data_IF_797313137692
#
_entry.id   IF_797313137692
#
_cell.length_a   1.000
_cell.length_b   1.000
_cell.length_c   1.000
_cell.angle_alpha   90.00
_cell.angle_beta   90.00
_cell.angle_gamma   90.00
#
_symmetry.space_group_name_H-M   'P 1'
#
loop_
_entity.id
_entity.type
_entity.pdbx_description
1 polymer ?
#
# COMPACT_ATOMS: atom_id res chain seq x y z
N UNK A 1 -23.53 14.03 -5.83
CA UNK A 1 -22.91 13.16 -4.54
C UNK A 1 -21.50 13.81 -3.87
N UNK A 2 -20.97 14.73 -4.27
CA UNK A 2 -20.00 15.28 -4.41
C UNK A 2 -20.41 16.72 -3.35
N UNK A 3 -21.35 17.15 -4.02
CA UNK A 3 -21.77 18.49 -3.36
C UNK A 3 -22.22 18.49 -1.98
N UNK A 4 -22.95 17.08 -1.95
CA UNK A 4 -23.54 16.93 -0.35
C UNK A 4 -22.13 16.66 0.52
N UNK A 5 -21.26 15.85 0.20
CA UNK A 5 -20.12 15.43 0.97
C UNK A 5 -19.24 16.33 1.20
N UNK A 6 -19.19 17.49 0.11
CA UNK A 6 -18.66 19.09 0.63
C UNK A 6 -19.43 19.22 1.52
N UNK A 7 -20.53 19.48 2.02
CA UNK A 7 -21.42 20.65 2.50
C UNK A 7 -21.35 19.44 4.12
N UNK A 8 -21.58 18.58 4.18
CA UNK A 8 -21.45 17.74 5.38
C UNK A 8 -19.91 17.99 5.80
N UNK A 9 -18.69 17.93 5.18
CA UNK A 9 -17.50 18.21 5.87
C UNK A 9 -17.57 19.64 6.30
N UNK A 10 -18.12 20.64 5.50
CA UNK A 10 -17.88 22.17 6.00
C UNK A 10 -18.55 22.09 7.10
N UNK A 11 -19.93 21.12 7.16
CA UNK A 11 -20.81 21.72 8.71
C UNK A 11 -20.20 20.61 9.50
N UNK A 12 -18.75 19.74 9.29
CA UNK A 12 -18.19 19.10 10.63
C UNK A 12 -17.32 19.81 10.83
N UNK A 13 -16.73 20.90 9.88
CA UNK A 13 -15.69 22.28 10.77
C UNK A 13 -15.75 23.32 10.83
N UNK A 14 -17.59 23.16 11.07
CA UNK A 14 -18.34 23.99 11.50
C UNK A 14 -18.76 25.28 10.86
N UNK A 15 -18.12 25.20 9.41
CA UNK A 15 -19.31 25.91 8.58
C UNK A 15 -20.42 25.99 8.45
N UNK A 16 -21.16 26.70 8.44
CA UNK A 16 -22.74 26.85 8.22
C UNK A 16 -22.93 26.59 7.13
N UNK A 17 -24.18 25.96 6.43
CA UNK A 17 -24.98 26.09 5.41
C UNK A 17 -24.10 27.57 4.13
N UNK A 18 -24.58 28.53 4.85
CA UNK A 18 -24.06 29.76 4.11
C UNK A 18 -22.77 30.16 3.97
N UNK A 19 -21.69 28.95 4.06
CA UNK A 19 -20.63 29.17 3.79
C UNK A 19 -20.29 28.32 2.28
N UNK A 20 -21.31 28.09 1.63
CA UNK A 20 -21.31 27.00 0.61
C UNK A 20 -22.65 27.85 -0.72
N UNK A 21 -21.98 27.64 -1.50
CA UNK A 21 -22.98 28.54 -2.66
C UNK A 21 -22.78 27.68 -3.84
N UNK A 22 -23.40 27.68 -4.65
CA UNK A 22 -23.55 26.96 -6.08
C UNK A 22 -24.11 27.66 -6.85
N UNK A 23 -23.64 27.83 -8.00
CA UNK A 23 -24.15 28.72 -9.08
C UNK A 23 -24.59 28.17 -9.99
N UNK A 24 -24.74 27.72 -11.51
CA UNK A 24 -24.97 27.52 -12.83
C UNK A 24 -25.03 28.34 -13.97
N UNK A 25 -24.12 28.84 -14.66
CA UNK A 25 -24.08 29.83 -15.27
C UNK A 25 -23.28 28.88 -16.82
N UNK A 26 -23.75 29.49 -18.63
CA UNK A 26 -23.47 29.10 -18.89
C UNK A 26 -23.25 27.47 -19.21
N UNK A 27 -23.55 26.59 -18.81
CA UNK A 27 -23.44 24.94 -18.87
C UNK A 27 -22.39 24.83 -17.88
N UNK A 28 -21.77 25.23 -17.03
CA UNK A 28 -20.70 25.13 -16.32
C UNK A 28 -21.62 25.71 -14.74
N UNK A 29 -21.53 25.21 -13.64
CA UNK A 29 -21.30 24.70 -12.54
C UNK A 29 -20.53 25.06 -11.73
N UNK A 30 -20.38 26.14 -10.97
CA UNK A 30 -19.32 27.05 -10.16
C UNK A 30 -19.55 26.59 -8.53
N UNK A 31 -19.31 25.92 -7.36
CA UNK A 31 -19.20 25.90 -6.05
C UNK A 31 -18.23 26.76 -5.68
N UNK A 32 -18.89 27.97 -4.68
CA UNK A 32 -18.26 28.30 -3.84
C UNK A 32 -18.31 28.23 -2.49
N UNK A 33 -16.87 28.36 -2.07
CA UNK A 33 -17.01 28.08 -0.19
C UNK A 33 -16.19 29.07 0.37
N UNK A 34 -17.27 29.66 0.63
CA UNK A 34 -16.51 30.74 2.35
C UNK A 34 -15.79 29.86 3.25
N UNK A 35 -14.32 29.79 3.57
CA UNK A 35 -13.83 29.28 4.74
C UNK A 35 -13.41 31.15 5.52
N UNK A 36 -14.06 31.14 6.45
CA UNK A 36 -13.37 31.86 7.58
C UNK A 36 -12.36 31.34 8.07
N UNK A 37 -11.36 32.46 7.82
CA UNK A 37 -9.55 32.06 8.41
C UNK A 37 -10.50 32.50 9.65
N UNK A 38 -10.69 31.42 10.59
CA UNK A 38 -9.98 31.20 12.09
C UNK A 38 -9.32 30.37 12.41
N UNK A 39 -8.09 31.53 12.81
CA UNK A 39 -6.59 30.81 13.16
C UNK A 39 -6.62 29.93 13.67
N UNK A 40 -7.92 29.43 14.62
CA UNK A 40 -7.88 28.52 16.10
C UNK A 40 -8.17 26.89 14.86
N UNK A 41 -8.45 26.80 13.51
CA UNK A 41 -8.88 25.36 12.94
C UNK A 41 -7.89 25.49 12.05
N UNK A 42 -7.01 26.21 11.17
CA UNK A 42 -5.54 26.20 10.54
C UNK A 42 -4.56 25.43 11.46
N UNK A 43 -4.64 26.05 13.04
CA UNK A 43 -3.65 25.64 13.97
C UNK A 43 -4.14 24.36 14.46
N UNK A 44 -5.28 23.22 14.88
CA UNK A 44 -5.68 22.03 14.73
C UNK A 44 -5.43 21.07 13.49
N UNK A 45 -5.63 21.49 12.58
CA UNK A 45 -5.06 20.70 10.87
C UNK A 45 -3.08 20.78 11.13
N UNK A 46 -2.76 21.96 10.88
CA UNK A 46 -1.23 22.24 11.09
C UNK A 46 -0.72 21.37 12.29
N UNK A 47 -1.28 20.95 13.37
CA UNK A 47 -1.17 20.47 14.76
C UNK A 47 -1.25 18.65 14.41
N UNK A 48 -2.18 18.13 13.43
CA UNK A 48 -1.97 17.04 13.58
C UNK A 48 -0.92 16.12 12.34
N UNK A 49 -0.91 17.36 11.51
CA UNK A 49 -0.03 17.25 10.06
C UNK A 49 1.01 16.96 10.95
N UNK A 50 1.94 17.88 12.08
CA UNK A 50 2.81 18.16 12.43
C UNK A 50 3.00 16.88 13.17
N UNK A 51 2.00 16.45 14.17
CA UNK A 51 1.86 15.49 14.74
C UNK A 51 2.21 13.82 13.99
N UNK A 52 1.75 13.60 13.04
CA UNK A 52 2.04 12.51 11.97
C UNK A 52 3.87 12.97 11.98
N UNK A 53 4.22 13.88 11.54
CA UNK A 53 5.36 13.89 10.81
C UNK A 53 6.50 13.51 12.05
N UNK A 54 6.21 13.80 13.54
CA UNK A 54 7.12 13.76 14.83
C UNK A 54 6.72 12.19 14.85
N UNK A 55 5.49 11.55 14.84
CA UNK A 55 5.46 9.96 15.31
C UNK A 55 6.51 9.46 13.79
N UNK A 56 6.47 9.87 12.53
CA UNK A 56 7.07 9.24 11.62
C UNK A 56 8.84 9.71 12.08
N UNK A 57 9.26 10.89 12.67
CA UNK A 57 10.29 10.98 12.51
C UNK A 57 10.76 10.21 14.15
N UNK A 58 10.14 10.32 14.98
CA UNK A 58 10.17 9.23 16.06
C UNK A 58 10.43 7.75 16.12
N UNK A 59 10.32 7.15 14.73
CA UNK A 59 10.39 5.70 14.74
C UNK A 59 11.22 5.24 14.41
N UNK A 60 11.71 4.44 15.40
CA UNK A 60 13.27 4.14 15.41
C UNK A 60 14.11 3.95 13.99
N UNK A 61 15.33 3.17 13.93
CA UNK A 61 15.98 2.99 12.54
C UNK A 61 15.81 1.33 12.46
N UNK A 62 16.22 1.37 11.07
CA UNK A 62 15.58 0.48 10.79
C UNK A 62 16.75 -1.12 11.55
N UNK A 63 16.08 -2.18 11.76
CA UNK A 63 16.78 -2.93 12.62
C UNK A 63 18.70 -2.99 12.06
N UNK A 64 19.39 -3.39 13.08
CA UNK A 64 20.73 -3.32 12.18
C UNK A 64 21.79 -4.25 12.16
N UNK A 65 20.72 -5.61 11.99
CA UNK A 65 20.96 -7.09 11.56
C UNK A 65 20.69 -6.94 9.99
N UNK A 66 19.33 -6.03 9.76
CA UNK A 66 19.06 -6.29 8.42
C UNK A 66 19.65 -5.49 7.64
N UNK A 67 20.25 -3.97 8.25
CA UNK A 67 20.96 -3.39 7.39
C UNK A 67 22.61 -3.49 7.40
N UNK A 68 23.10 -4.57 8.00
CA UNK A 68 24.04 -4.79 7.81
C UNK A 68 23.82 -5.91 6.79
N UNK A 69 22.91 -6.80 6.77
CA UNK A 69 22.38 -8.04 5.50
C UNK A 69 22.48 -7.01 4.24
N UNK A 70 21.60 -6.21 4.03
CA UNK A 70 21.40 -5.30 3.06
C UNK A 70 22.97 -4.45 2.61
N UNK A 71 23.70 -4.28 3.28
CA UNK A 71 25.27 -3.74 3.09
C UNK A 71 26.01 -5.31 1.94
N UNK A 72 25.95 -6.32 2.59
CA UNK A 72 26.20 -7.61 1.65
C UNK A 72 25.56 -7.60 0.35
N UNK A 73 24.32 -7.78 0.60
CA UNK A 73 23.76 -7.99 -0.45
C UNK A 73 24.00 -6.61 -1.33
N UNK A 74 24.38 -5.47 -1.37
CA UNK A 74 24.85 -4.73 -2.03
C UNK A 74 26.40 -4.78 -2.82
N UNK A 75 27.11 -5.73 -2.26
CA UNK A 75 28.42 -5.83 -2.65
C UNK A 75 28.28 -6.83 -4.02
N UNK A 76 28.69 -6.61 -5.26
CA UNK A 76 29.32 -7.40 -6.12
C UNK A 76 29.14 -8.31 -5.95
N UNK A 77 30.48 -8.42 -5.41
CA UNK A 77 31.07 -10.00 -5.13
C UNK A 77 31.17 -10.75 -4.13
N UNK A 78 30.12 -10.35 -3.38
CA UNK A 78 29.30 -11.08 -1.83
C UNK A 78 28.71 -12.92 -2.69
N UNK A 79 29.63 -13.74 -1.54
CA UNK A 79 28.87 -14.81 -2.17
C UNK A 79 27.32 -15.33 -1.40
N UNK A 80 26.74 -16.25 -2.24
CA UNK A 80 25.51 -16.55 -2.05
C UNK A 80 25.87 -17.43 -0.46
N UNK A 81 27.11 -18.01 -0.72
CA UNK A 81 26.80 -18.80 0.65
C UNK A 81 27.45 -18.04 2.17
N UNK A 82 27.53 -17.26 1.43
CA UNK A 82 27.96 -15.87 2.57
C UNK A 82 26.94 -15.20 3.38
N UNK A 83 25.94 -14.92 2.44
CA UNK A 83 24.33 -14.42 2.71
C UNK A 83 23.85 -15.55 3.39
N UNK A 84 23.75 -16.86 2.98
CA UNK A 84 22.82 -17.48 3.44
C UNK A 84 23.48 -17.91 4.74
N UNK A 85 25.03 -17.60 5.08
CA UNK A 85 24.43 -17.98 6.22
C UNK A 85 24.64 -16.81 7.46
N UNK A 86 24.55 -15.96 6.69
CA UNK A 86 23.62 -14.28 7.24
C UNK A 86 22.38 -14.59 7.80
N UNK A 87 21.49 -14.83 6.41
CA UNK A 87 20.24 -15.24 6.66
C UNK A 87 20.04 -15.88 7.80
N UNK A 88 20.65 -17.34 7.78
CA UNK A 88 20.87 -18.71 9.13
C UNK A 88 20.89 -17.97 10.47
N UNK A 89 21.18 -17.06 10.62
CA UNK A 89 21.73 -16.72 12.24
C UNK A 89 20.21 -15.73 12.65
N UNK A 90 19.09 -15.70 11.69
CA UNK A 90 17.97 -15.16 12.14
C UNK A 90 17.02 -16.13 12.44
N UNK A 91 16.30 -16.53 12.86
CA UNK A 91 15.12 -17.54 12.85
C UNK A 91 14.21 -17.16 11.94
N UNK A 92 13.67 -15.99 12.28
CA UNK A 92 12.47 -15.39 11.82
C UNK A 92 12.56 -15.21 10.16
N UNK A 93 13.49 -14.62 9.67
CA UNK A 93 13.87 -14.33 8.03
C UNK A 93 14.33 -15.37 7.50
N UNK A 94 14.70 -16.81 8.47
CA UNK A 94 15.04 -18.22 7.54
C UNK A 94 13.34 -18.56 7.46
N UNK A 95 12.58 -18.60 8.40
CA UNK A 95 11.47 -19.23 8.39
C UNK A 95 10.63 -18.71 7.43
N UNK A 96 10.81 -17.12 7.38
CA UNK A 96 10.22 -16.47 6.09
C UNK A 96 10.64 -16.73 4.78
N UNK A 97 11.71 -16.29 4.73
CA UNK A 97 12.50 -17.19 3.41
C UNK A 97 11.97 -18.50 2.82
N UNK A 98 12.04 -19.45 3.65
CA UNK A 98 11.67 -20.80 3.20
C UNK A 98 9.96 -20.74 2.63
N UNK A 99 9.70 -20.54 4.27
CA UNK A 99 7.76 -20.00 3.57
C UNK A 99 7.38 -19.35 2.24
N UNK A 100 8.38 -18.22 2.02
CA UNK A 100 8.07 -17.61 0.69
C UNK A 100 8.53 -18.30 -0.64
N UNK A 101 9.59 -19.59 -0.70
CA UNK A 101 9.95 -20.29 -1.51
C UNK A 101 9.11 -21.14 -1.94
N UNK A 102 8.31 -22.11 -0.80
CA UNK A 102 7.72 -22.78 -0.59
C UNK A 102 6.45 -22.72 -1.01
N UNK A 103 6.18 -21.50 -1.06
CA UNK A 103 4.47 -20.97 -1.49
C UNK A 103 4.35 -21.49 -2.96
N UNK A 104 2.93 -21.40 -3.69
CA UNK A 104 2.31 -21.42 -4.61
C UNK A 104 3.29 -20.74 -5.63
N UNK A 105 3.92 -19.42 -5.65
CA UNK A 105 4.26 -18.75 -6.95
C UNK A 105 5.72 -19.04 -7.32
N UNK A 106 6.20 -20.04 -6.75
CA UNK A 106 7.61 -20.76 -6.64
C UNK A 106 7.42 -21.97 -7.59
N UNK A 107 6.08 -22.74 -7.82
CA UNK A 107 5.34 -23.73 -8.09
C UNK A 107 6.64 -24.89 -8.55
N UNK A 108 6.86 -24.91 -7.19
CA UNK A 108 8.09 -26.51 -6.80
C UNK A 108 7.22 -27.17 -6.68
N UNK A 109 8.48 -28.86 -7.17
CA UNK A 109 8.15 -29.99 -7.11
C UNK A 109 8.13 -30.66 -6.31
N UNK A 110 9.20 -30.36 -4.85
CA UNK A 110 9.80 -30.38 -4.22
C UNK A 110 9.78 -29.19 -3.17
N UNK A 111 9.65 -29.61 -1.72
CA UNK A 111 9.91 -28.79 -0.60
C UNK A 111 11.48 -28.49 -0.75
N UNK A 112 11.51 -27.29 -0.59
CA UNK A 112 12.98 -26.45 0.00
C UNK A 112 13.15 -26.32 1.44
N UNK A 113 14.51 -26.90 1.78
CA UNK A 113 14.96 -27.03 3.46
C UNK A 113 16.07 -26.18 3.31
N UNK A 114 16.52 -26.13 2.50
CA UNK A 114 18.33 -25.19 2.55
C UNK A 114 18.30 -23.94 2.03
N UNK A 115 18.91 -22.98 2.80
CA UNK A 115 18.85 -22.12 2.88
C UNK A 115 19.67 -21.66 1.86
N UNK A 116 20.20 -21.77 1.51
CA UNK A 116 21.58 -21.29 0.52
C UNK A 116 20.69 -21.64 -1.60
N UNK A 117 19.91 -22.69 -1.40
CA UNK A 117 19.16 -23.08 -2.40
C UNK A 117 17.80 -22.00 -2.25
N UNK A 118 17.35 -21.86 -1.06
CA UNK A 118 16.36 -20.66 -0.90
C UNK A 118 16.80 -19.09 -1.50
N UNK A 119 17.61 -18.69 -1.27
CA UNK A 119 18.38 -17.86 -1.50
C UNK A 119 18.93 -17.64 -3.06
N UNK A 120 19.26 -18.86 -3.69
CA UNK A 120 19.72 -18.33 -5.22
C UNK A 120 18.68 -18.67 -5.99
N UNK A 121 17.01 -18.80 -5.37
CA UNK A 121 15.68 -19.01 -5.82
C UNK A 121 15.29 -18.04 -6.03
N UNK A 122 15.13 -17.14 -4.73
CA UNK A 122 14.79 -15.77 -4.48
C UNK A 122 15.45 -14.80 -5.38
N UNK A 123 16.43 -15.14 -5.54
CA UNK A 123 17.71 -13.87 -5.77
C UNK A 123 17.89 -12.41 -4.64
N UNK A 124 18.82 -12.27 -4.90
CA UNK A 124 19.40 -10.60 -4.25
C UNK A 124 18.18 -9.89 -4.04
N UNK A 125 17.23 -9.69 -4.99
CA UNK A 125 16.72 -8.01 -5.15
C UNK A 125 15.20 -8.69 -3.79
N UNK A 126 14.93 -9.87 -4.63
CA UNK A 126 13.44 -10.60 -3.24
C UNK A 126 14.24 -10.99 -1.91
N UNK A 127 15.49 -11.26 -2.01
CA UNK A 127 16.24 -11.36 -0.62
C UNK A 127 15.96 -9.93 -0.06
N UNK A 128 16.09 -8.65 -0.66
CA UNK A 128 16.36 -7.42 0.00
C UNK A 128 15.19 -6.79 0.12
N UNK A 129 14.34 -7.25 -0.69
CA UNK A 129 12.59 -6.97 -0.37
C UNK A 129 11.90 -7.59 0.90
N UNK A 130 12.24 -8.73 1.17
CA UNK A 130 12.01 -9.55 2.45
C UNK A 130 12.48 -8.75 3.26
N UNK A 131 13.69 -8.56 3.51
CA UNK A 131 14.18 -8.06 4.58
C UNK A 131 13.84 -6.53 4.95
N UNK A 132 13.08 -5.53 3.86
CA UNK A 132 12.61 -4.36 4.13
C UNK A 132 11.17 -4.66 4.74
N UNK A 133 10.33 -6.11 4.47
CA UNK A 133 8.96 -6.68 5.27
C UNK A 133 9.31 -6.97 6.33
N UNK A 134 10.27 -7.45 6.56
CA UNK A 134 10.62 -8.21 8.09
C UNK A 134 11.06 -6.76 8.37
N UNK A 135 11.87 -6.04 8.78
CA UNK A 135 11.99 -4.98 9.15
C UNK A 135 11.24 -4.28 9.70
N UNK A 136 9.90 -3.74 8.66
CA UNK A 136 8.52 -2.90 8.72
C UNK A 136 7.94 -3.27 9.64
N UNK A 137 7.83 -4.89 9.45
CA UNK A 137 6.64 -5.65 10.35
C UNK A 137 7.18 -5.43 12.03
N UNK A 138 8.63 -5.69 12.10
CA UNK A 138 9.06 -5.81 13.47
C UNK A 138 8.81 -4.38 14.34
N UNK A 139 8.65 -3.73 13.29
CA UNK A 139 8.69 -1.66 14.03
C UNK A 139 7.06 -1.40 14.27
N UNK A 140 6.40 -1.50 12.81
CA UNK A 140 4.94 -1.47 12.82
C UNK A 140 4.27 -2.39 13.43
N UNK A 141 4.25 -3.59 13.20
CA UNK A 141 3.30 -4.89 13.55
C UNK A 141 3.25 -4.98 15.22
N UNK A 142 1.70 -3.94 15.41
CA UNK A 142 0.80 -4.26 16.62
C UNK A 142 0.72 -5.08 16.45
N UNK A 143 0.00 -6.15 17.61
CA UNK A 143 -0.67 -7.22 17.66
C UNK A 143 -2.58 -6.61 17.63
N UNK A 144 -3.14 -5.77 17.12
CA UNK A 144 -4.09 -5.31 17.27
C UNK A 144 -5.31 -6.01 16.03
N UNK A 145 -6.40 -6.01 16.28
CA UNK A 145 -7.09 -6.55 15.22
C UNK A 145 -7.24 -5.63 14.42
N UNK A 146 -7.22 -4.22 14.31
CA UNK A 146 -7.48 -3.46 13.35
C UNK A 146 -5.55 -3.59 12.10
N UNK A 147 -5.05 -3.64 13.06
CA UNK A 147 -3.09 -3.96 12.20
C UNK A 147 -3.30 -5.65 11.47
N UNK A 148 -4.06 -6.71 12.01
CA UNK A 148 -3.72 -8.14 11.71
C UNK A 148 -4.70 -7.50 10.52
N UNK A 149 -6.37 -6.66 10.69
CA UNK A 149 -6.97 -6.66 9.07
C UNK A 149 -6.43 -6.26 8.38
N UNK A 150 -5.39 -5.08 8.64
CA UNK A 150 -4.11 -4.44 7.84
C UNK A 150 -3.15 -5.81 6.93
N UNK A 151 -2.80 -5.81 7.77
CA UNK A 151 -1.80 -7.08 7.23
C UNK A 151 -2.64 -8.20 6.26
N UNK A 152 -3.77 -8.29 6.56
CA UNK A 152 -4.69 -9.66 5.63
C UNK A 152 -4.77 -8.95 4.65
N UNK A 153 -5.47 -7.80 4.73
CA UNK A 153 -5.76 -6.90 3.31
C UNK A 153 -4.99 -6.67 2.32
N UNK A 154 -3.12 -6.62 3.15
CA UNK A 154 -2.05 -5.83 2.33
C UNK A 154 -1.53 -7.44 1.61
N UNK A 155 -1.55 -8.37 2.43
CA UNK A 155 -1.50 -10.01 1.82
C UNK A 155 -2.04 -10.20 0.70
N UNK A 156 -3.20 -10.16 0.60
CA UNK A 156 -4.29 -9.86 -0.26
C UNK A 156 -4.14 -9.30 -1.55
N UNK A 157 -3.59 -7.95 -1.24
CA UNK A 157 -3.24 -7.16 -2.38
C UNK A 157 -1.66 -7.49 -3.51
N UNK A 158 -0.72 -7.74 -2.15
CA UNK A 158 0.04 -8.20 -2.47
C UNK A 158 0.52 -9.68 -3.36
N UNK A 159 -0.96 -10.62 -3.15
CA UNK A 159 -0.97 -11.78 -3.65
C UNK A 159 -1.33 -11.54 -5.36
N UNK A 160 -2.59 -10.90 -5.02
CA UNK A 160 -3.21 -10.47 -6.25
C UNK A 160 -2.66 -9.24 -7.24
N UNK A 161 -1.75 -8.52 -6.88
CA UNK A 161 -0.56 -7.97 -7.81
C UNK A 161 0.52 -8.55 -8.31
N UNK A 162 0.94 -9.27 -7.68
CA UNK A 162 2.20 -10.36 -8.00
C UNK A 162 1.89 -11.21 -9.47
N UNK A 163 0.52 -11.99 -8.89
CA UNK A 163 -0.41 -12.60 -10.29
C UNK A 163 -0.68 -11.52 -11.42
N UNK A 164 -1.07 -10.91 -11.07
CA UNK A 164 -1.67 -9.92 -12.19
C UNK A 164 -0.17 -9.56 -12.89
N UNK A 165 0.91 -8.65 -12.14
CA UNK A 165 2.03 -8.21 -13.09
C UNK A 165 2.70 -10.06 -13.41
N UNK A 166 2.48 -10.89 -12.87
CA UNK A 166 3.43 -12.43 -14.00
C UNK A 166 2.53 -13.01 -14.96
N UNK A 167 1.16 -12.41 -14.71
CA UNK A 167 0.55 -13.20 -16.15
C UNK A 167 -0.02 -11.90 -17.45
N UNK A 168 0.21 -10.90 -16.47
CA UNK A 168 -0.15 -9.72 -17.78
C UNK A 168 0.96 -8.60 -17.98
N UNK A 169 1.85 -8.39 -17.14
CA UNK A 169 2.72 -7.62 -17.40
C UNK A 169 3.59 -8.45 -18.33
N UNK A 170 4.59 -7.51 -19.56
CA UNK A 170 5.90 -8.14 -19.92
C UNK A 170 7.05 -7.98 -19.26
N UNK A 171 7.35 -7.34 -18.03
CA UNK A 171 8.25 -7.19 -17.22
C UNK A 171 8.30 -7.70 -16.10
N UNK A 172 9.19 -9.10 -16.18
CA UNK A 172 9.10 -9.99 -15.09
C UNK A 172 10.36 -9.78 -13.94
N UNK A 173 11.10 -8.67 -13.89
CA UNK A 173 12.42 -8.41 -13.15
C UNK A 173 11.53 -7.51 -11.89
N UNK A 174 10.66 -6.69 -11.96
CA UNK A 174 9.74 -6.47 -11.00
C UNK A 174 8.94 -7.04 -10.12
N UNK A 175 8.44 -8.09 -10.16
CA UNK A 175 7.88 -9.46 -9.50
C UNK A 175 8.10 -9.17 -8.19
N UNK A 176 9.42 -9.05 -7.67
CA UNK A 176 9.60 -8.65 -6.34
C UNK A 176 9.12 -7.46 -5.62
N UNK A 177 9.55 -6.10 -5.97
CA UNK A 177 8.96 -5.10 -5.78
C UNK A 177 7.67 -5.21 -5.91
N UNK A 178 6.70 -5.48 -6.64
CA UNK A 178 5.20 -5.28 -7.03
C UNK A 178 4.68 -6.64 -5.31
N UNK A 179 5.55 -7.69 -5.45
CA UNK A 179 4.95 -8.03 -4.21
C UNK A 179 4.80 -7.65 -2.69
N UNK A 180 6.31 -6.96 -2.49
CA UNK A 180 6.44 -6.21 -1.51
C UNK A 180 6.05 -4.87 -1.26
N UNK A 181 5.69 -3.97 -2.65
CA UNK A 181 5.13 -3.10 -2.68
C UNK A 181 3.95 -3.15 -2.33
N UNK A 182 2.85 -4.22 -3.03
CA UNK A 182 1.70 -4.51 -2.16
C UNK A 182 1.66 -4.70 -0.83
N UNK A 183 2.42 -5.54 -0.07
CA UNK A 183 2.13 -5.90 1.24
C UNK A 183 2.67 -4.21 1.95
N UNK A 184 3.27 -3.79 1.48
CA UNK A 184 3.86 -2.29 2.40
C UNK A 184 2.51 -1.04 1.69
N UNK A 185 1.73 -1.10 0.92
CA UNK A 185 1.23 -0.21 0.64
C UNK A 185 0.50 1.16 1.37
N UNK A 186 -0.22 0.01 2.23
CA UNK A 186 -1.00 0.63 3.50
C UNK A 186 -0.06 0.88 4.88
N UNK A 187 0.92 0.67 5.17
CA UNK A 187 1.87 1.26 6.10
C UNK A 187 1.69 2.32 6.83
N UNK A 188 1.34 3.73 5.71
CA UNK A 188 1.06 4.61 6.63
C UNK A 188 -0.31 4.36 7.42
N UNK A 189 -1.45 3.97 7.10
CA UNK A 189 -2.34 3.57 7.62
C UNK A 189 -2.08 3.45 9.14
N UNK A 190 -0.99 2.61 9.69
CA UNK A 190 -0.72 2.48 11.62
C UNK A 190 -0.33 3.46 11.87
N UNK A 191 0.13 4.60 11.49
CA UNK A 191 1.01 5.93 12.01
C UNK A 191 -0.35 6.98 11.96
N UNK A 192 -1.10 6.88 10.60
CA UNK A 192 -2.27 7.50 10.91
C UNK A 192 -3.14 7.29 11.76
N UNK A 193 -3.62 5.97 12.27
CA UNK A 193 -4.41 5.30 13.12
C UNK A 193 -4.18 5.81 14.24
N UNK A 194 -3.11 5.75 14.53
CA UNK A 194 -1.91 5.48 16.26
C UNK A 194 -2.18 7.42 16.49
N UNK A 195 -2.20 8.56 15.46
CA UNK A 195 -2.24 9.92 16.24
C UNK A 195 -3.65 10.44 16.45
N UNK A 196 -4.81 9.65 15.69
CA UNK A 196 -6.64 10.26 16.12
C UNK A 196 -7.18 8.84 15.56
N UNK A 197 -7.39 7.78 16.76
CA UNK A 197 -7.92 6.19 16.44
C UNK A 197 -9.66 6.70 15.83
N UNK A 198 -10.00 7.58 16.68
CA UNK A 198 -11.49 7.88 16.73
C UNK A 198 -11.58 8.92 15.57
N UNK A 199 -10.94 9.64 14.98
CA UNK A 199 -11.25 10.29 13.35
C UNK A 199 -11.21 9.43 12.79
N UNK A 200 -10.44 8.81 12.32
CA UNK A 200 -9.76 7.79 11.55
C UNK A 200 -10.96 6.48 11.39
N UNK A 201 -11.35 6.02 12.64
CA UNK A 201 -12.68 5.11 12.81
C UNK A 201 -13.46 5.48 12.02
N UNK A 202 -13.93 6.88 12.52
CA UNK A 202 -15.31 7.65 11.51
C UNK A 202 -15.34 7.71 10.53
N UNK A 203 -14.30 8.41 9.35
CA UNK A 203 -13.60 8.30 8.28
C UNK A 203 -13.65 7.12 7.86
N UNK A 204 -13.39 5.96 8.31
CA UNK A 204 -13.80 4.90 7.61
C UNK A 204 -15.11 4.35 7.22
N UNK A 205 -15.61 4.48 8.65
CA UNK A 205 -17.41 4.38 8.41
C UNK A 205 -17.90 5.15 7.63
N UNK A 206 -17.72 6.47 7.35
CA UNK A 206 -18.21 7.29 6.90
C UNK A 206 -18.00 6.53 5.09
N UNK A 207 -16.64 6.37 4.84
CA UNK A 207 -16.63 6.26 3.27
C UNK A 207 -16.79 4.68 3.16
N UNK A 208 -16.90 3.74 3.39
CA UNK A 208 -17.56 2.53 3.72
C UNK A 208 -18.95 2.64 2.92
N UNK A 209 -20.09 3.30 4.06
CA UNK A 209 -21.22 3.60 3.61
C UNK A 209 -21.78 4.13 2.44
N UNK A 210 -20.69 5.17 1.69
CA UNK A 210 -20.81 5.26 0.76
C UNK A 210 -19.94 5.31 -0.42
N UNK A 211 -19.40 4.11 -0.63
CA UNK A 211 -18.86 3.67 -1.60
C UNK A 211 -17.61 5.01 -1.75
N UNK A 212 -16.34 5.54 -0.88
CA UNK A 212 -15.64 6.48 -0.95
C UNK A 212 -14.38 6.33 -0.50
N UNK A 213 -13.45 6.05 -1.26
CA UNK A 213 -12.03 6.53 -0.73
C UNK A 213 -11.27 7.18 0.38
N UNK A 214 -10.93 6.70 1.35
CA UNK A 214 -10.64 7.50 2.55
C UNK A 214 -9.81 8.61 2.45
N UNK A 215 -8.89 8.19 1.41
CA UNK A 215 -7.62 9.00 1.27
C UNK A 215 -8.03 10.62 0.61
N UNK A 216 -9.50 10.94 0.64
CA UNK A 216 -9.46 12.17 0.20
C UNK A 216 -10.05 12.94 1.57
N UNK A 217 -10.32 11.78 2.51
CA UNK A 217 -10.81 12.79 3.48
C UNK A 217 -9.67 12.57 4.50
N UNK A 218 -8.15 11.72 4.46
CA UNK A 218 -7.37 11.60 5.17
C UNK A 218 -6.66 13.24 4.86
N UNK A 219 -6.58 13.29 3.45
CA UNK A 219 -6.09 15.22 3.38
C UNK A 219 -6.53 16.22 3.66
N UNK A 220 -7.77 15.95 4.04
CA UNK A 220 -8.37 17.13 4.12
C UNK A 220 -9.02 17.62 5.87
N UNK A 221 -8.60 16.56 6.53
CA UNK A 221 -8.55 16.29 8.23
C UNK A 221 -7.16 16.38 8.45
N UNK A 222 -5.86 16.07 8.10
CA UNK A 222 -4.28 15.75 8.39
C UNK A 222 -3.86 16.10 7.53
N UNK A 223 -3.93 17.02 5.98
CA UNK A 223 -2.85 17.80 5.00
C UNK A 223 -2.13 16.58 4.71
N UNK A 224 -2.36 15.50 5.17
CA UNK A 224 -1.71 13.93 4.56
C UNK A 224 -2.09 12.88 4.46
N UNK A 225 -1.73 12.36 3.45
CA UNK A 225 -2.96 10.75 3.47
C UNK A 225 -1.92 9.74 3.41
N UNK A 226 -2.34 8.57 4.22
CA UNK A 226 -1.87 7.41 4.69
C UNK A 226 -0.65 6.78 3.58
N UNK A 227 -1.15 7.42 2.25
CA UNK A 227 0.08 6.99 1.27
C UNK A 227 1.22 7.51 1.25
N UNK A 228 0.99 9.09 0.97
CA UNK A 228 2.50 10.16 1.70
C UNK A 228 2.94 9.71 2.97
N UNK A 229 2.07 9.27 3.81
CA UNK A 229 2.96 8.77 5.26
C UNK A 229 3.31 7.28 4.74
N UNK A 230 3.25 6.58 4.50
CA UNK A 230 3.79 5.12 3.93
C UNK A 230 4.59 5.82 3.11
N UNK A 231 4.74 6.85 2.29
CA UNK A 231 6.34 7.15 1.54
C UNK A 231 7.22 7.71 2.72
N UNK A 232 7.02 8.40 3.26
CA UNK A 232 7.93 9.22 4.22
C UNK A 232 8.92 8.37 4.85
N UNK A 233 7.72 7.15 5.42
CA UNK A 233 8.83 5.87 6.31
C UNK A 233 9.47 5.03 5.08
N UNK A 234 8.90 4.89 4.20
CA UNK A 234 9.91 4.16 3.03
C UNK A 234 11.32 4.85 2.99
N UNK A 235 10.74 5.95 2.30
CA UNK A 235 12.09 7.53 2.30
C UNK A 235 13.15 7.12 3.55
N UNK A 236 12.52 7.46 4.84
CA UNK A 236 13.42 7.63 5.88
C UNK A 236 13.94 5.86 6.21
N UNK A 237 13.70 5.10 5.80
CA UNK A 237 14.45 3.40 6.03
C UNK A 237 15.08 3.52 4.79
N UNK A 238 15.19 4.22 3.76
CA UNK A 238 15.98 4.41 2.49
C UNK A 238 15.97 3.06 1.83
N UNK A 239 14.15 2.87 1.39
CA UNK A 239 13.75 2.14 0.44
C UNK A 239 14.01 1.90 -0.95
N UNK A 240 14.03 1.00 -1.43
CA UNK A 240 14.55 1.71 -2.83
C UNK A 240 13.49 2.34 -3.79
N UNK A 241 13.66 3.06 -4.47
CA UNK A 241 12.78 3.97 -5.30
C UNK A 241 11.25 3.50 -6.04
N UNK A 242 11.43 2.13 -6.44
CA UNK A 242 10.26 1.43 -6.78
C UNK A 242 9.19 0.87 -5.41
N UNK A 243 9.37 0.90 -4.20
CA UNK A 243 9.12 0.50 -3.09
C UNK A 243 8.20 1.80 -2.50
N UNK A 244 9.14 2.85 -3.13
CA UNK A 244 8.43 4.45 -2.06
C UNK A 244 7.50 4.51 -3.60
N UNK A 245 7.97 4.55 -4.40
CA UNK A 245 6.46 5.06 -5.25
C UNK A 245 5.53 4.11 -5.52
N UNK A 246 5.55 2.54 -5.52
CA UNK A 246 4.65 1.89 -4.94
C UNK A 246 3.61 2.27 -3.61
N UNK A 247 4.15 2.55 -2.82
CA UNK A 247 3.18 3.46 -1.80
C UNK A 247 2.40 4.54 -1.97
N UNK A 248 3.85 5.43 -2.77
CA UNK A 248 3.08 6.75 -2.67
C UNK A 248 2.15 7.09 -3.40
N UNK A 249 2.13 6.28 -4.76
CA UNK A 249 0.94 6.05 -5.95
C UNK A 249 0.32 5.08 -5.92
N UNK A 250 -0.04 4.32 -4.88
CA UNK A 250 -0.90 3.35 -5.03
C UNK A 250 -2.61 3.59 -5.23
N UNK A 251 -3.21 5.31 -5.11
CA UNK A 251 -4.22 5.80 -5.16
C UNK A 251 -4.31 6.67 -6.51
N UNK A 252 -3.26 7.02 -6.68
CA UNK A 252 -2.76 8.12 -7.99
C UNK A 252 -1.83 7.37 -9.10
N UNK A 253 -2.33 6.12 -9.84
CA UNK A 253 -1.14 5.52 -10.05
C UNK A 253 -0.86 6.21 -11.82
N UNK A 254 -1.59 7.04 -12.49
CA UNK A 254 -1.00 7.83 -13.43
C UNK A 254 -0.29 9.23 -13.17
N UNK A 255 0.01 9.19 -11.77
CA UNK A 255 0.96 10.56 -10.71
C UNK A 255 2.28 10.03 -10.91
N UNK A 256 2.48 8.63 -11.21
CA UNK A 256 3.71 7.80 -10.51
C UNK A 256 4.72 8.17 -11.91
N UNK A 257 5.82 8.23 -11.46
CA UNK A 257 7.15 8.37 -12.89
C UNK A 257 7.10 7.43 -13.64
N UNK A 258 7.43 7.52 -14.85
CA UNK A 258 7.26 6.38 -16.12
C UNK A 258 7.84 4.86 -15.68
N UNK A 259 8.71 4.98 -15.02
CA UNK A 259 10.18 3.96 -14.94
C UNK A 259 9.34 3.41 -13.56
N UNK A 260 8.72 3.42 -13.01
CA UNK A 260 8.24 2.83 -11.53
C UNK A 260 6.47 2.76 -11.87
N UNK A 261 5.98 2.84 -12.91
CA UNK A 261 4.36 3.07 -13.68
C UNK A 261 3.76 1.06 -13.48
N UNK A 262 5.12 0.38 -14.05
CA UNK A 262 4.66 -0.96 -14.07
C UNK A 262 4.61 -1.71 -12.68
N UNK A 263 5.13 -1.41 -11.62
CA UNK A 263 5.14 -1.86 -10.23
C UNK A 263 3.79 -1.04 -9.48
N UNK A 264 3.14 0.44 -9.36
CA UNK A 264 2.57 1.19 -9.09
C UNK A 264 1.34 0.94 -9.77
N UNK A 265 0.85 0.14 -11.23
CA UNK A 265 0.26 0.24 -11.79
C UNK A 265 -0.43 -1.14 -11.09
N UNK A 266 0.62 -2.04 -11.05
CA UNK A 266 0.05 -4.01 -10.66
C UNK A 266 -0.32 -3.78 -9.03
N UNK A 267 0.16 -2.67 -8.12
CA UNK A 267 -0.65 -2.49 -6.80
C UNK A 267 -1.53 -1.73 -6.53
N UNK A 268 -1.75 -0.96 -7.41
CA UNK A 268 -3.14 -0.03 -7.71
C UNK A 268 -4.09 -1.11 -7.89
N UNK A 269 -4.05 -2.15 -8.82
CA UNK A 269 -4.95 -2.65 -9.52
C UNK A 269 -5.78 -3.67 -8.63
N UNK A 270 -4.27 -4.50 -7.85
CA UNK A 270 -4.75 -5.38 -7.02
C UNK A 270 -5.18 -4.57 -5.87
N UNK A 271 -5.36 -3.95 -5.20
CA UNK A 271 -5.79 -2.56 -4.01
C UNK A 271 -7.06 -2.45 -4.27
N UNK A 272 -7.56 -1.95 -5.72
CA UNK A 272 -9.00 -1.80 -6.24
C UNK A 272 -9.59 -3.17 -6.41
N UNK A 273 -9.02 -4.37 -6.69
CA UNK A 273 -9.65 -5.81 -7.00
C UNK A 273 -10.09 -5.92 -5.60
N UNK A 274 -9.30 -6.10 -5.00
CA UNK A 274 -9.83 -6.20 -2.90
C UNK A 274 -10.63 -5.25 -2.75
N UNK A 275 -10.81 -3.78 -3.31
CA UNK A 275 -12.45 -3.17 -2.93
C UNK A 275 -13.60 -3.13 -3.52
N UNK A 276 -12.93 -3.61 -4.72
CA UNK A 276 -14.09 -4.26 -5.53
C UNK A 276 -14.68 -5.64 -5.27
N UNK A 277 -13.73 -6.25 -4.64
CA UNK A 277 -14.32 -7.73 -4.21
C UNK A 277 -15.15 -7.59 -3.23
N UNK A 278 -14.64 -6.50 -1.85
CA UNK A 278 -15.07 -6.48 -1.03
C UNK A 278 -17.07 -5.47 -1.13
N UNK A 279 -17.01 -5.28 -2.26
CA UNK A 279 -18.04 -3.87 -2.78
C UNK A 279 -18.01 -2.78 -2.15
N UNK A 280 -16.77 -1.73 -1.99
CA UNK A 280 -16.88 -0.54 -1.53
C UNK A 280 -16.45 -0.05 -2.85
N UNK A 281 -16.37 -0.15 -3.67
CA UNK A 281 -15.85 0.12 -5.41
C UNK A 281 -16.30 -0.72 -6.36
N UNK A 282 -17.47 0.52 -7.53
CA UNK A 282 -17.64 -0.13 -8.34
C UNK A 282 -16.90 -0.57 -9.48
N UNK A 283 -16.95 -0.45 -10.79
CA UNK A 283 -15.98 -1.19 -11.76
C UNK A 283 -15.81 0.13 -12.50
N UNK A 284 -16.54 0.84 -12.51
CA UNK A 284 -16.46 2.34 -12.92
C UNK A 284 -15.79 3.21 -11.94
N UNK A 285 -15.40 2.62 -10.87
CA UNK A 285 -13.85 3.96 -9.97
C UNK A 285 -12.75 3.61 -10.16
N UNK A 286 -12.35 2.03 -11.23
CA UNK A 286 -11.17 1.60 -11.61
C UNK A 286 -10.69 2.64 -12.88
N UNK A 287 -9.23 2.87 -12.45
CA UNK A 287 -8.86 3.87 -13.13
C UNK A 287 -8.98 3.55 -14.63
N UNK A 288 -9.21 3.65 -15.89
CA UNK A 288 -9.05 3.13 -16.84
C UNK A 288 -8.08 2.83 -17.96
N UNK A 289 -7.22 4.07 -17.56
CA UNK A 289 -5.85 3.84 -17.71
C UNK A 289 -5.07 2.55 -17.47
N UNK A 290 -5.33 2.26 -16.17
CA UNK A 290 -4.79 1.28 -15.86
C UNK A 290 -5.34 0.01 -16.24
N UNK A 291 -6.94 -0.24 -16.48
CA UNK A 291 -7.23 -1.26 -17.12
C UNK A 291 -6.35 -1.86 -18.38
N UNK A 292 -6.85 -0.76 -19.38
CA UNK A 292 -6.31 -0.41 -20.49
C UNK A 292 -4.58 -1.24 -20.38
N UNK A 293 -3.73 -0.70 -19.78
CA UNK A 293 -2.68 -1.29 -19.56
C UNK A 293 -2.06 -2.46 -19.55
N UNK A 294 -3.32 -3.59 -18.48
CA UNK A 294 -3.35 -4.73 -18.13
C UNK A 294 -4.45 -5.77 -19.21
N UNK A 295 -4.75 -5.00 -20.20
CA UNK A 295 -6.05 -5.19 -21.39
C UNK A 295 -7.26 -5.96 -20.79
N UNK A 296 -7.86 -5.04 -19.85
CA UNK A 296 -8.90 -5.21 -18.93
C UNK A 296 -10.03 -4.81 -19.73
N UNK A 297 -10.74 -5.22 -20.23
CA UNK A 297 -11.41 -4.31 -21.47
C UNK A 297 -12.90 -4.32 -20.99
N UNK A 298 -13.81 -4.85 -20.07
CA UNK A 298 -14.83 -5.37 -19.03
C UNK A 298 -14.95 -5.88 -17.76
N UNK A 299 -16.46 -5.12 -17.07
CA UNK A 299 -16.21 -5.77 -15.92
C UNK A 299 -16.45 -7.42 -15.77
N UNK A 300 -16.80 -8.08 -17.00
CA UNK A 300 -16.86 -9.38 -17.02
C UNK A 300 -15.60 -9.93 -17.25
N UNK A 301 -14.76 -9.89 -17.64
CA UNK A 301 -13.18 -9.93 -17.91
C UNK A 301 -12.83 -9.43 -16.60
N UNK A 302 -12.62 -8.41 -15.91
CA UNK A 302 -12.34 -8.30 -14.35
C UNK A 302 -12.69 -9.79 -13.76
N UNK A 303 -13.67 -9.98 -13.28
CA UNK A 303 -14.53 -10.83 -12.52
C UNK A 303 -14.01 -12.29 -13.09
N UNK A 304 -14.06 -12.13 -14.16
CA UNK A 304 -13.04 -14.00 -14.50
C UNK A 304 -11.42 -14.15 -13.97
N UNK A 305 -10.75 -12.69 -14.33
CA UNK A 305 -9.30 -12.76 -13.55
C UNK A 305 -9.66 -12.84 -12.22
N UNK A 306 -10.33 -12.17 -11.50
CA UNK A 306 -11.04 -12.17 -10.12
C UNK A 306 -10.92 -13.52 -9.37
N UNK A 307 -12.01 -14.56 -10.26
CA UNK A 307 -12.38 -15.88 -10.16
C UNK A 307 -11.30 -16.17 -9.67
N UNK A 308 -10.33 -16.64 -10.78
CA UNK A 308 -8.81 -16.94 -10.48
C UNK A 308 -7.81 -16.68 -9.75
N UNK A 309 -7.62 -15.57 -9.52
CA UNK A 309 -6.96 -15.07 -7.89
C UNK A 309 -7.17 -15.85 -7.07
N UNK A 310 -8.85 -15.46 -6.26
CA UNK A 310 -9.75 -15.76 -5.02
C UNK A 310 -9.52 -17.17 -5.19
N UNK A 311 -9.46 -18.07 -5.99
CA UNK A 311 -8.87 -19.45 -6.20
C UNK A 311 -7.68 -19.63 -6.00
N UNK A 312 -6.89 -19.13 -6.74
CA UNK A 312 -5.29 -18.86 -6.19
C UNK A 312 -5.26 -19.05 -5.03
N UNK A 313 -5.26 -18.02 -4.43
CA UNK A 313 -5.16 -17.35 -2.92
C UNK A 313 -5.91 -18.08 -1.85
N UNK A 314 -6.95 -18.99 -2.12
CA UNK A 314 -7.88 -20.21 -0.92
C UNK A 314 -6.76 -21.27 -1.00
N UNK A 315 -5.98 -21.69 -2.44
CA UNK A 315 -5.67 -22.42 -2.24
C UNK A 315 -3.69 -22.58 -1.65
N UNK A 316 -3.46 -21.20 -1.66
CA UNK A 316 -1.88 -20.36 -1.15
C UNK A 316 -2.31 -20.90 0.42
N UNK A 317 -3.41 -20.27 0.92
CA UNK A 317 -3.86 -20.40 2.62
C UNK A 317 -3.96 -21.61 2.57
N UNK A 318 -4.31 -22.77 2.10
CA UNK A 318 -4.94 -23.98 2.48
C UNK A 318 -3.42 -24.98 2.55
N UNK A 319 -2.28 -24.51 2.08
CA UNK A 319 -0.83 -25.60 2.08
C UNK A 319 -0.32 -24.87 3.09
#
# INVERSE_FOLDING_TARGET
LGIVILVLMLKKIGLDEDAFDIDSENGETIARITIPMSQVRLESLDMISKRIVQEVDSLPRFPENIVSLQKTLADPDAEIASIARQVSTDPALTAELLKLVNSAQFMLRKKVDNIVEAVKLVGLRGLRNLLFLQGTQKILGNETTETKQLWDHSYRAAFYAYNLARNLSPKKEMLDDVYVGGILHDMGKIIFSSVHPDLIAKINDFCRDRGIEPEIFEDLAAGLNHSEIGAMIAEKWNFPDALVQAIKYHHTPLSAPPEHREVVFAVYLANAICHYEAGDVGFEQIDPGVLHHFKIVDEAHLKRILGRLSDALKKELAT
#
